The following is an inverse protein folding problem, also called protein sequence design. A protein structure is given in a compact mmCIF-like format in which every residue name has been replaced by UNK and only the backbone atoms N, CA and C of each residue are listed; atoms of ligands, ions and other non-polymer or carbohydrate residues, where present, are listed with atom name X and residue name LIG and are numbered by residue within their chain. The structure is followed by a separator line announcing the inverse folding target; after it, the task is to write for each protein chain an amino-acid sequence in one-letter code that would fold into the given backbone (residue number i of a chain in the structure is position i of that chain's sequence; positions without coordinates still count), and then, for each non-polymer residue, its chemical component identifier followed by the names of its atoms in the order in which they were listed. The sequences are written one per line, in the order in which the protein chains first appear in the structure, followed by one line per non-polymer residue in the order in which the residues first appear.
data_IF_202858412337
#
_entry.id   IF_202858412337
#
_cell.length_a   1.000
_cell.length_b   1.000
_cell.length_c   1.000
_cell.angle_alpha   90.00
_cell.angle_beta   90.00
_cell.angle_gamma   90.00
#
_symmetry.space_group_name_H-M   'P 1'
#
loop_
_entity.id
_entity.type
_entity.pdbx_description
1 polymer ?
#
# COMPACT_ATOMS: atom_id res chain seq x y z
N UNK A 1 -13.56 -30.97 3.90
CA UNK A 1 -13.18 -30.03 4.51
C UNK A 1 -13.22 -28.92 3.49
N UNK A 2 -13.87 -27.80 4.14
CA UNK A 2 -14.47 -26.76 3.52
C UNK A 2 -13.32 -26.01 2.57
N UNK A 3 -13.03 -25.43 1.16
CA UNK A 3 -11.73 -24.86 0.61
C UNK A 3 -11.26 -23.95 1.36
N UNK A 4 -12.39 -22.75 1.82
CA UNK A 4 -11.92 -21.50 3.21
C UNK A 4 -11.17 -22.24 4.11
N UNK A 5 -11.90 -23.19 4.54
CA UNK A 5 -11.37 -23.96 6.33
C UNK A 5 -10.28 -24.87 5.63
N UNK A 6 -9.55 -25.28 4.99
CA UNK A 6 -8.45 -26.11 4.31
C UNK A 6 -7.49 -24.89 4.60
N UNK A 7 -7.78 -23.33 3.47
CA UNK A 7 -7.10 -22.45 3.75
C UNK A 7 -6.33 -21.83 5.12
N UNK A 8 -7.40 -21.48 5.83
CA UNK A 8 -7.61 -20.96 7.49
C UNK A 8 -6.53 -21.89 8.17
N UNK A 9 -6.36 -23.50 8.13
CA UNK A 9 -5.78 -24.38 9.00
C UNK A 9 -4.23 -24.30 8.55
N UNK A 10 -4.32 -24.22 7.12
CA UNK A 10 -2.80 -24.30 6.55
C UNK A 10 -2.31 -23.84 6.43
N UNK A 11 -2.60 -22.48 5.95
CA UNK A 11 -2.03 -21.22 5.77
C UNK A 11 -1.37 -21.74 4.24
N UNK A 12 -2.18 -22.10 3.32
CA UNK A 12 -1.82 -22.51 2.11
C UNK A 12 -2.90 -23.41 1.15
N UNK A 13 -2.97 -23.46 -0.33
CA UNK A 13 -3.73 -24.29 -0.83
C UNK A 13 -2.80 -24.60 -1.88
N UNK A 14 -2.93 -26.00 -2.45
CA UNK A 14 -2.63 -26.03 -4.06
C UNK A 14 -3.05 -24.71 -5.04
N UNK A 15 -2.57 -24.77 -5.84
CA UNK A 15 -2.48 -24.03 -6.99
C UNK A 15 -3.81 -23.89 -7.84
N UNK A 16 -4.51 -25.05 -7.65
CA UNK A 16 -5.63 -25.13 -8.47
C UNK A 16 -6.69 -24.69 -7.43
N UNK A 17 -6.51 -24.74 -6.12
CA UNK A 17 -7.68 -24.37 -5.24
C UNK A 17 -7.30 -23.15 -4.71
N UNK A 18 -6.51 -22.08 -5.20
CA UNK A 18 -6.28 -21.05 -4.72
C UNK A 18 -7.40 -20.13 -6.13
N UNK A 19 -7.10 -20.83 -7.62
CA UNK A 19 -7.53 -19.85 -8.38
C UNK A 19 -8.91 -20.46 -8.32
N UNK A 20 -9.68 -21.49 -8.23
CA UNK A 20 -11.05 -21.38 -7.50
C UNK A 20 -11.48 -20.53 -6.73
N UNK A 21 -10.69 -20.04 -5.46
CA UNK A 21 -11.00 -18.81 -4.41
C UNK A 21 -11.11 -17.11 -5.38
N UNK A 22 -10.35 -17.35 -6.23
CA UNK A 22 -9.76 -15.79 -7.29
C UNK A 22 -11.01 -16.09 -7.88
N UNK A 23 -11.54 -17.00 -8.74
CA UNK A 23 -12.71 -16.73 -9.47
C UNK A 23 -14.19 -16.94 -9.22
N UNK A 24 -14.10 -17.19 -7.58
CA UNK A 24 -15.33 -17.32 -6.70
C UNK A 24 -16.33 -16.41 -6.80
N UNK A 25 -17.60 -16.49 -7.03
CA UNK A 25 -18.58 -15.33 -7.53
C UNK A 25 -19.77 -15.76 -6.46
N UNK A 26 -20.14 -16.27 -6.12
CA UNK A 26 -21.15 -17.06 -4.66
C UNK A 26 -20.88 -16.17 -3.43
N UNK A 27 -21.58 -15.03 -3.65
CA UNK A 27 -22.02 -13.60 -2.28
C UNK A 27 -21.60 -14.44 -0.89
N UNK A 28 -22.78 -15.49 -0.47
CA UNK A 28 -22.49 -16.14 0.76
C UNK A 28 -20.81 -16.40 1.06
N UNK A 29 -20.39 -17.09 0.08
CA UNK A 29 -19.12 -17.72 0.00
C UNK A 29 -17.96 -16.92 0.40
N UNK A 30 -18.24 -15.73 -0.53
CA UNK A 30 -17.16 -14.50 -0.46
C UNK A 30 -17.44 -14.14 0.90
N UNK A 31 -19.02 -13.54 1.59
CA UNK A 31 -19.03 -13.22 2.97
C UNK A 31 -17.94 -14.11 3.83
N UNK A 32 -18.62 -15.56 3.97
CA UNK A 32 -18.07 -16.19 4.85
C UNK A 32 -16.05 -15.71 4.82
N UNK A 33 -15.65 -15.91 3.51
CA UNK A 33 -13.78 -16.21 3.60
C UNK A 33 -13.48 -14.15 4.35
N UNK A 34 -14.32 -13.16 3.78
CA UNK A 34 -14.21 -12.31 4.70
C UNK A 34 -14.05 -12.57 6.03
N UNK A 35 -15.35 -13.06 6.35
CA UNK A 35 -15.58 -12.83 8.13
C UNK A 35 -14.47 -13.50 8.67
N UNK A 36 -13.99 -14.89 7.45
CA UNK A 36 -12.67 -15.74 7.86
C UNK A 36 -11.31 -15.12 8.33
N UNK A 37 -11.23 -14.10 7.44
CA UNK A 37 -10.00 -13.16 7.13
C UNK A 37 -9.82 -12.34 8.39
N UNK A 38 -11.01 -11.85 8.25
CA UNK A 38 -11.22 -10.57 10.13
C UNK A 38 -10.96 -11.47 11.14
N UNK A 39 -11.62 -12.59 11.33
CA UNK A 39 -11.69 -13.12 12.63
C UNK A 39 -10.17 -13.59 12.49
N UNK A 40 -9.44 -13.99 11.92
CA UNK A 40 -7.33 -13.98 11.39
C UNK A 40 -6.98 -13.05 11.89
N UNK A 41 -7.65 -12.06 11.04
CA UNK A 41 -6.82 -10.46 11.70
C UNK A 41 -6.91 -10.34 13.56
N UNK A 42 -8.51 -10.38 13.50
CA UNK A 42 -8.71 -9.91 15.31
C UNK A 42 -7.56 -11.09 15.92
N UNK A 43 -7.68 -12.42 16.00
CA UNK A 43 -6.81 -13.36 16.53
C UNK A 43 -4.94 -12.25 16.76
N UNK A 44 -4.70 -11.84 15.92
CA UNK A 44 -3.59 -11.20 15.42
C UNK A 44 -3.42 -9.85 15.98
N UNK A 45 -4.12 -9.10 15.55
CA UNK A 45 -4.11 -7.69 16.29
C UNK A 45 -5.20 -7.04 16.89
N UNK A 46 -6.43 -7.89 17.57
CA UNK A 46 -7.30 -7.74 18.35
C UNK A 46 -8.51 -6.87 17.72
N UNK A 47 -8.63 -5.70 18.10
CA UNK A 47 -9.80 -4.72 17.82
C UNK A 47 -9.25 -3.37 16.57
N UNK A 48 -7.85 -3.64 16.82
CA UNK A 48 -7.07 -2.13 16.52
C UNK A 48 -6.94 -2.46 14.91
N UNK A 49 -7.43 -0.68 14.67
CA UNK A 49 -7.09 -0.36 13.20
C UNK A 49 -6.11 0.90 13.39
N UNK A 50 -4.81 0.55 12.91
CA UNK A 50 -3.88 1.87 12.78
C UNK A 50 -3.98 2.95 11.28
N UNK A 51 -3.62 3.98 11.85
CA UNK A 51 -4.10 4.98 11.17
C UNK A 51 -2.30 5.52 10.56
N UNK A 52 -2.21 5.64 9.19
CA UNK A 52 -0.58 6.43 9.00
C UNK A 52 -1.14 7.83 8.04
N UNK A 53 -0.31 8.71 8.57
CA UNK A 53 -0.50 9.87 7.74
C UNK A 53 0.73 9.91 6.80
N UNK A 54 -0.32 10.17 5.43
CA UNK A 54 0.24 9.93 3.85
C UNK A 54 0.38 11.53 3.80
N UNK A 55 2.01 11.44 3.08
CA UNK A 55 2.82 13.04 2.93
C UNK A 55 3.25 12.93 1.72
N UNK A 56 2.07 12.68 0.06
CA UNK A 56 2.20 13.35 -0.91
C UNK A 56 3.53 14.35 -1.64
N UNK A 57 5.25 13.81 -1.40
CA UNK A 57 5.62 15.07 -1.39
C UNK A 57 6.00 15.45 -2.62
N UNK A 58 6.20 15.00 -3.49
CA UNK A 58 6.19 15.31 -5.08
C UNK A 58 5.30 14.52 -6.24
N UNK A 59 4.57 14.94 -7.15
CA UNK A 59 4.02 14.49 -8.38
C UNK A 59 5.10 14.11 -9.61
N UNK A 60 6.32 14.75 -9.27
CA UNK A 60 7.20 14.49 -10.39
C UNK A 60 7.59 12.70 -10.45
N UNK A 61 8.27 12.17 -11.31
CA UNK A 61 8.35 11.08 -11.41
C UNK A 61 9.68 10.81 -13.26
N UNK A 62 10.55 10.36 -13.30
CA UNK A 62 11.26 9.41 -14.02
C UNK A 62 10.83 8.35 -15.18
N UNK A 63 9.51 7.95 -14.31
CA UNK A 63 8.93 6.91 -15.04
C UNK A 63 8.05 6.83 -15.57
N UNK A 64 7.67 6.19 -17.16
CA UNK A 64 6.25 6.13 -17.54
C UNK A 64 5.40 5.34 -17.54
N UNK A 65 5.50 4.54 -16.25
CA UNK A 65 4.60 3.54 -16.23
C UNK A 65 2.86 3.91 -16.79
N UNK A 66 2.69 2.99 -17.89
CA UNK A 66 1.45 3.12 -18.50
C UNK A 66 0.42 3.14 -18.18
N UNK A 67 -0.06 2.98 -16.75
CA UNK A 67 -1.32 3.19 -15.90
C UNK A 67 -1.52 4.22 -14.84
N UNK A 68 -0.32 4.91 -14.91
CA UNK A 68 -0.10 6.00 -13.94
C UNK A 68 -0.52 7.25 -14.40
N UNK A 69 -1.07 8.42 -13.42
CA UNK A 69 -1.32 9.94 -13.80
C UNK A 69 -0.42 10.82 -13.52
N UNK A 70 0.53 10.52 -13.22
CA UNK A 70 1.62 11.22 -13.03
C UNK A 70 2.89 10.42 -13.81
N UNK A 71 2.59 9.81 -14.66
CA UNK A 71 3.71 9.46 -15.31
C UNK A 71 4.43 10.37 -16.21
N UNK A 72 5.85 10.51 -16.45
CA UNK A 72 7.01 11.68 -17.43
C UNK A 72 6.33 12.18 -18.12
N UNK A 73 5.64 11.08 -19.55
CA UNK A 73 5.08 11.92 -20.13
C UNK A 73 3.68 12.60 -20.55
N UNK A 74 3.01 12.42 -18.99
CA UNK A 74 1.77 13.06 -18.83
C UNK A 74 2.32 14.72 -18.40
N UNK A 75 2.28 15.67 -19.66
CA UNK A 75 2.40 17.21 -20.05
C UNK A 75 1.08 18.31 -19.68
N UNK A 76 -0.46 17.18 -19.02
CA UNK A 76 -1.31 17.53 -18.25
C UNK A 76 -1.25 18.10 -17.08
N UNK A 77 -0.47 17.00 -15.97
CA UNK A 77 -0.55 17.22 -14.71
C UNK A 77 0.39 19.18 -14.08
N UNK A 78 -0.55 19.61 -13.82
CA UNK A 78 0.11 20.34 -12.90
C UNK A 78 1.21 20.20 -11.62
N UNK A 79 2.60 20.17 -12.11
CA UNK A 79 3.27 19.24 -11.12
C UNK A 79 3.92 20.47 -10.01
N UNK A 80 4.16 19.41 -8.53
CA UNK A 80 4.90 20.25 -7.65
C UNK A 80 5.93 19.18 -7.04
N UNK A 81 6.25 20.00 -5.88
CA UNK A 81 7.40 19.58 -4.70
C UNK A 81 7.03 19.95 -3.89
N UNK A 82 6.77 19.74 -2.44
CA UNK A 82 6.69 19.97 -1.13
C UNK A 82 8.58 20.14 -0.96
N UNK A 83 8.50 21.11 -0.20
CA UNK A 83 10.18 21.92 0.74
C UNK A 83 9.76 20.90 2.13
N UNK A 84 11.21 20.83 2.58
CA UNK A 84 11.31 20.65 4.26
C UNK A 84 10.40 20.82 4.99
N UNK A 85 10.02 22.29 5.45
CA UNK A 85 9.22 22.56 5.96
C UNK A 85 8.00 22.40 6.07
N UNK A 86 7.41 22.11 4.57
CA UNK A 86 5.97 21.85 4.61
C UNK A 86 5.65 20.41 4.87
N UNK A 87 6.89 19.77 4.65
CA UNK A 87 6.90 18.03 4.78
C UNK A 87 6.69 17.99 6.54
N UNK A 88 7.82 18.41 7.09
CA UNK A 88 7.93 18.63 8.69
C UNK A 88 6.40 19.44 9.07
N UNK A 89 5.83 20.23 8.81
CA UNK A 89 4.72 21.08 9.16
C UNK A 89 3.46 20.07 9.31
N UNK A 90 3.47 19.30 8.02
CA UNK A 90 2.32 18.15 8.07
C UNK A 90 2.33 17.12 8.96
N UNK A 91 3.86 16.74 9.39
CA UNK A 91 4.01 15.55 9.76
C UNK A 91 3.87 15.73 11.29
N UNK A 92 4.38 17.34 11.92
CA UNK A 92 4.02 17.96 13.11
C UNK A 92 2.19 18.01 13.50
N UNK A 93 1.79 18.64 12.62
CA UNK A 93 -0.06 18.56 12.68
C UNK A 93 -0.21 17.35 12.97
N UNK A 94 -0.19 16.50 12.09
CA UNK A 94 -0.79 14.62 12.24
C UNK A 94 0.24 14.08 13.54
N UNK A 95 1.07 14.56 14.16
CA UNK A 95 1.54 13.99 15.19
C UNK A 95 0.30 14.40 16.18
N UNK A 96 0.37 15.78 16.11
CA UNK A 96 -1.11 16.56 17.64
C UNK A 96 -2.28 15.98 17.11
N UNK A 97 -2.67 15.53 16.35
CA UNK A 97 -3.62 14.55 15.56
C UNK A 97 -3.61 13.43 16.38
N UNK A 98 -2.87 13.09 16.65
CA UNK A 98 -2.39 11.36 17.52
C UNK A 98 -1.69 10.28 16.12
N UNK A 99 -1.55 10.77 15.00
CA UNK A 99 -0.97 9.92 14.05
C UNK A 99 0.90 9.67 15.08
N UNK A 100 1.26 8.09 14.70
CA UNK A 100 2.51 8.01 15.15
C UNK A 100 3.34 7.22 14.23
N UNK A 101 2.49 7.38 13.07
CA UNK A 101 3.41 6.70 11.40
C UNK A 101 2.93 7.90 10.22
N UNK A 102 4.57 8.45 9.12
CA UNK A 102 4.48 8.82 8.68
C UNK A 102 4.63 8.31 7.19
N UNK A 103 4.05 8.12 5.95
CA UNK A 103 4.11 7.60 4.84
C UNK A 103 4.53 8.48 4.12
N UNK A 104 5.69 8.75 3.29
CA UNK A 104 6.60 9.68 2.80
C UNK A 104 6.45 9.37 1.71
N UNK A 105 5.63 9.60 0.69
CA UNK A 105 4.80 8.94 -0.86
C UNK A 105 5.47 9.98 -1.89
N UNK A 106 6.04 9.49 -3.17
CA UNK A 106 5.83 10.42 -4.14
C UNK A 106 6.32 9.48 -5.81
N UNK A 107 6.59 10.16 -6.80
CA UNK A 107 6.73 10.02 -7.80
C UNK A 107 8.00 9.86 -7.47
N UNK A 108 9.20 8.84 -8.55
CA UNK A 108 10.87 8.58 -8.73
C UNK A 108 11.08 10.11 -8.85
N UNK A 109 11.34 10.92 -8.10
CA UNK A 109 11.97 11.85 -8.68
C UNK A 109 13.53 12.57 -8.20
N UNK A 110 14.50 12.64 -9.13
CA UNK A 110 15.26 12.72 -8.68
C UNK A 110 16.04 14.19 -7.79
N UNK A 111 14.89 14.65 -7.51
CA UNK A 111 15.15 16.49 -7.15
C UNK A 111 15.11 15.61 -5.38
N UNK A 112 14.60 14.85 -5.03
CA UNK A 112 15.05 14.48 -3.80
C UNK A 112 15.87 13.24 -3.28
N UNK A 113 17.36 14.07 -3.40
CA UNK A 113 18.61 13.01 -3.05
C UNK A 113 18.48 12.35 -1.73
N UNK A 114 19.53 11.75 -1.45
CA UNK A 114 19.78 11.09 0.30
C UNK A 114 19.89 12.31 0.61
N UNK A 115 20.96 12.89 0.44
CA UNK A 115 21.67 14.14 1.51
C UNK A 115 19.80 15.35 2.13
N UNK A 116 18.61 15.62 0.84
CA UNK A 116 17.29 15.95 0.90
C UNK A 116 16.81 15.22 1.98
N UNK A 117 16.79 13.57 2.00
CA UNK A 117 15.97 12.43 2.29
C UNK A 117 16.71 12.61 3.69
N UNK A 118 18.01 12.63 3.96
CA UNK A 118 18.52 12.65 5.29
C UNK A 118 18.07 13.71 5.70
N UNK A 119 18.15 14.69 5.71
CA UNK A 119 18.20 16.43 6.57
C UNK A 119 16.66 15.99 6.77
N UNK A 120 15.28 15.51 6.28
CA UNK A 120 14.12 15.71 6.10
C UNK A 120 13.59 14.53 7.55
N UNK A 121 14.44 13.00 7.41
CA UNK A 121 13.80 11.94 7.98
C UNK A 121 15.18 12.54 9.87
N UNK A 122 15.83 13.08 9.67
CA UNK A 122 16.90 13.56 11.00
C UNK A 122 16.14 14.45 11.88
N UNK A 123 15.79 15.42 10.94
CA UNK A 123 14.23 16.33 12.05
C UNK A 123 13.31 15.59 12.17
N UNK A 124 12.46 15.16 11.75
CA UNK A 124 11.56 14.13 12.05
C UNK A 124 11.87 13.39 13.18
N UNK A 125 12.90 12.58 12.75
CA UNK A 125 13.64 11.65 14.24
C UNK A 125 13.84 12.46 15.41
N UNK A 126 14.44 13.82 15.09
CA UNK A 126 14.60 14.80 16.54
C UNK A 126 13.53 15.70 16.78
N UNK A 127 12.32 15.71 16.38
CA UNK A 127 11.29 16.10 16.92
C UNK A 127 10.30 15.15 17.71
N UNK A 128 10.37 14.00 16.70
CA UNK A 128 9.50 13.14 17.50
C UNK A 128 10.08 11.67 17.99
N UNK A 129 10.26 11.22 19.23
CA UNK A 129 11.11 9.76 19.45
C UNK A 129 9.79 8.59 19.23
N UNK A 130 8.87 8.66 19.34
CA UNK A 130 7.70 7.68 18.88
C UNK A 130 6.81 7.49 18.01
N UNK A 131 8.03 7.54 16.64
CA UNK A 131 7.05 7.49 14.98
C UNK A 131 7.90 6.60 14.53
N UNK A 132 7.11 6.27 13.49
CA UNK A 132 7.72 5.09 12.56
C UNK A 132 7.60 6.19 10.77
N UNK A 133 8.79 5.95 10.34
CA UNK A 133 8.57 6.81 9.18
C UNK A 133 8.90 5.47 8.09
N UNK A 134 8.14 5.77 6.80
CA UNK A 134 7.75 4.71 6.06
C UNK A 134 8.23 5.50 4.32
N UNK A 135 9.00 4.79 3.75
CA UNK A 135 9.39 5.57 2.74
C UNK A 135 9.07 4.73 1.78
N UNK A 136 7.74 5.40 0.55
CA UNK A 136 7.25 4.79 -0.56
C UNK A 136 7.71 5.95 -2.31
N UNK A 137 9.41 5.96 -2.09
CA UNK A 137 9.96 6.81 -3.31
C UNK A 137 10.67 5.80 -4.45
N UNK A 138 10.19 4.77 -4.83
CA UNK A 138 10.42 4.08 -6.11
C UNK A 138 12.03 2.96 -5.66
N UNK A 139 12.52 2.49 -6.56
CA UNK A 139 13.97 2.46 -6.71
C UNK A 139 14.94 3.52 -6.50
N UNK A 140 15.80 2.81 -5.36
CA UNK A 140 17.57 3.37 -5.31
C UNK A 140 18.31 2.36 -5.03
N UNK A 141 19.72 3.14 -4.92
CA UNK A 141 20.69 2.45 -4.67
C UNK A 141 20.70 0.97 -3.39
N UNK A 142 21.49 0.54 -3.13
CA UNK A 142 21.40 -0.29 -1.86
C UNK A 142 22.12 0.74 -0.98
N UNK A 143 22.82 1.77 -1.63
CA UNK A 143 23.78 2.59 -0.49
C UNK A 143 22.76 3.86 -0.33
N UNK A 144 21.98 4.20 -1.65
CA UNK A 144 20.77 4.93 -0.98
C UNK A 144 19.91 4.33 0.24
N UNK A 145 19.22 3.08 -0.03
CA UNK A 145 18.36 2.50 1.01
C UNK A 145 19.36 2.51 2.30
N UNK A 146 20.50 2.23 2.52
CA UNK A 146 21.73 1.87 4.30
C UNK A 146 21.36 3.74 4.21
N UNK A 147 21.72 4.73 3.73
CA UNK A 147 21.64 6.06 4.01
C UNK A 147 20.72 6.24 4.74
N UNK A 148 19.00 6.07 3.99
CA UNK A 148 18.30 6.03 4.76
C UNK A 148 17.52 5.80 5.27
N UNK A 149 17.92 4.11 5.71
CA UNK A 149 17.82 3.41 7.20
C UNK A 149 18.32 3.80 8.37
N UNK A 150 19.61 4.51 7.70
CA UNK A 150 20.38 4.86 9.24
C UNK A 150 19.97 5.91 10.03
N UNK A 151 19.15 7.05 8.94
CA UNK A 151 18.61 8.34 8.87
C UNK A 151 17.41 8.30 9.88
N UNK A 152 16.81 6.72 9.77
CA UNK A 152 15.85 6.83 11.15
C UNK A 152 14.23 6.22 9.86
N UNK A 153 14.67 5.90 8.46
CA UNK A 153 13.61 5.06 7.77
C UNK A 153 13.22 4.03 8.35
N UNK A 154 11.98 3.48 9.09
CA UNK A 154 12.37 2.54 9.72
C UNK A 154 11.70 1.29 8.60
N UNK A 155 10.69 1.74 7.62
CA UNK A 155 9.74 1.25 6.79
C UNK A 155 9.68 1.59 5.05
N UNK A 156 10.16 0.59 4.12
CA UNK A 156 10.03 0.89 3.01
C UNK A 156 8.56 -0.13 2.34
N UNK A 157 8.02 0.60 1.24
CA UNK A 157 7.06 0.13 0.60
C UNK A 157 7.10 0.32 -0.97
N UNK A 158 7.73 -0.68 -1.57
CA UNK A 158 7.94 -0.68 -3.14
C UNK A 158 6.81 -1.74 -3.55
N UNK A 159 6.07 -1.45 -4.22
CA UNK A 159 4.86 -2.36 -5.06
C UNK A 159 6.02 -2.80 -6.09
N UNK A 160 5.77 -4.10 -6.22
CA UNK A 160 6.18 -5.09 -7.59
C UNK A 160 5.17 -4.91 -8.71
N UNK A 161 3.87 -4.45 -8.13
CA UNK A 161 2.72 -4.53 -9.00
C UNK A 161 1.95 -6.06 -9.34
N UNK A 162 3.28 -6.11 -9.47
CA UNK A 162 3.11 -8.42 -10.55
C UNK A 162 4.17 -8.89 -10.24
N UNK A 163 3.96 -10.07 -9.83
CA UNK A 163 5.24 -11.11 -10.07
C UNK A 163 5.82 -12.04 -11.23
N UNK A 164 4.64 -11.21 -12.06
CA UNK A 164 4.86 -12.20 -13.61
C UNK A 164 5.49 -11.04 -14.18
N UNK A 165 6.88 -11.57 -14.64
CA UNK A 165 7.99 -11.02 -15.58
C UNK A 165 6.84 -10.86 -16.74
N UNK A 166 6.76 -11.43 -17.48
CA UNK A 166 5.73 -10.77 -18.69
C UNK A 166 4.47 -9.54 -18.86
N UNK A 167 3.79 -9.60 -17.06
CA UNK A 167 2.81 -8.83 -17.18
C UNK A 167 3.63 -7.70 -16.83
N UNK A 168 4.66 -7.99 -16.06
CA UNK A 168 5.13 -6.26 -15.70
C UNK A 168 5.39 -5.50 -16.76
N UNK A 169 6.22 -6.15 -17.93
CA UNK A 169 6.76 -5.46 -19.07
C UNK A 169 5.48 -4.95 -19.87
N UNK A 170 4.09 -5.53 -19.94
CA UNK A 170 3.05 -5.19 -20.15
C UNK A 170 2.55 -3.72 -20.00
N UNK A 171 2.80 -3.59 -18.06
CA UNK A 171 2.65 -2.41 -17.66
C UNK A 171 3.36 -1.50 -17.59
N UNK A 172 4.83 -1.34 -18.04
CA UNK A 172 5.64 -0.69 -17.34
C UNK A 172 6.61 -0.25 -18.82
N UNK A 173 7.30 0.89 -19.24
CA UNK A 173 8.37 1.01 -19.98
C UNK A 173 9.51 0.48 -20.13
N UNK A 174 10.18 -0.06 -21.16
CA UNK A 174 10.96 -1.09 -21.52
C UNK A 174 12.35 -0.48 -20.29
N UNK A 175 12.49 0.85 -20.43
CA UNK A 175 13.69 1.19 -19.34
C UNK A 175 13.51 0.93 -18.16
N UNK A 176 12.37 0.40 -17.77
CA UNK A 176 11.76 -0.38 -15.66
C UNK A 176 12.55 -1.60 -16.23
N UNK A 177 13.33 -2.60 -15.24
CA UNK A 177 13.44 -3.79 -15.34
C UNK A 177 12.81 -4.68 -14.18
N UNK A 178 12.06 -5.41 -14.51
CA UNK A 178 11.72 -6.37 -13.48
C UNK A 178 12.27 -7.30 -12.56
N UNK A 179 13.65 -7.59 -12.91
CA UNK A 179 14.55 -8.12 -12.13
C UNK A 179 15.46 -6.96 -11.18
N UNK A 180 15.57 -5.59 -11.59
CA UNK A 180 15.65 -4.54 -11.15
C UNK A 180 14.76 -4.45 -9.25
N UNK A 181 13.33 -4.15 -9.43
CA UNK A 181 12.45 -4.14 -9.11
C UNK A 181 12.42 -5.37 -8.28
N UNK A 182 12.67 -6.40 -8.28
CA UNK A 182 12.57 -7.59 -7.52
C UNK A 182 13.96 -7.70 -6.53
N UNK A 183 15.02 -7.22 -7.02
CA UNK A 183 16.41 -7.30 -6.36
C UNK A 183 16.62 -6.21 -5.37
N UNK A 184 15.83 -4.54 -5.82
CA UNK A 184 15.08 -3.58 -4.45
C UNK A 184 14.96 -4.05 -3.38
N UNK A 185 13.31 -4.94 -3.65
CA UNK A 185 13.15 -5.32 -2.05
C UNK A 185 13.58 -6.66 -1.73
N UNK A 186 14.58 -7.61 -2.00
CA UNK A 186 15.43 -8.35 -1.37
C UNK A 186 16.29 -7.07 -0.37
N UNK A 187 16.63 -6.13 -1.01
CA UNK A 187 18.15 -5.37 -0.62
C UNK A 187 17.43 -4.97 0.50
N UNK A 188 15.92 -4.37 0.39
CA UNK A 188 15.54 -3.40 1.60
C UNK A 188 14.97 -4.19 2.91
N UNK A 189 14.85 -5.76 2.59
CA UNK A 189 15.10 -6.56 3.28
C UNK A 189 16.40 -7.15 4.35
N UNK A 190 17.05 -7.19 3.19
CA UNK A 190 18.43 -7.38 3.78
C UNK A 190 19.17 -6.58 4.81
N UNK A 191 18.60 -5.12 4.59
CA UNK A 191 19.03 -3.68 5.26
C UNK A 191 18.58 -3.85 6.55
N UNK A 192 17.18 -4.42 6.58
CA UNK A 192 16.94 -4.26 8.06
C UNK A 192 15.09 -3.33 7.95
N UNK A 193 14.76 -3.32 7.25
CA UNK A 193 13.88 -2.49 6.71
C UNK A 193 12.43 -3.57 7.17
N UNK A 194 11.62 -3.03 7.68
CA UNK A 194 9.93 -4.12 7.61
C UNK A 194 9.33 -3.75 6.43
N UNK A 195 9.62 -4.40 5.46
CA UNK A 195 9.41 -4.19 3.52
C UNK A 195 8.64 -4.51 3.67
N UNK A 196 8.03 -3.58 3.05
CA UNK A 196 6.16 -3.96 2.10
C UNK A 196 6.70 -3.72 0.86
N UNK A 197 5.74 -4.94 0.07
CA UNK A 197 5.32 -5.23 -0.98
C UNK A 197 4.24 -4.66 -2.12
N UNK A 198 3.53 -5.00 -2.86
CA UNK A 198 2.14 -4.85 -3.40
C UNK A 198 1.99 -5.11 -4.92
N UNK A 199 0.71 -5.31 -4.81
CA UNK A 199 -0.04 -5.48 -6.35
C UNK A 199 -0.83 -4.77 -6.89
N UNK A 200 -1.29 -4.52 -8.00
CA UNK A 200 -2.26 -4.08 -8.90
C UNK A 200 -3.68 -4.91 -9.24
N UNK A 201 -4.26 -5.06 -8.63
CA UNK A 201 -5.43 -6.14 -9.06
C UNK A 201 -6.73 -5.56 -10.20
N UNK A 202 -6.52 -6.27 -11.20
CA UNK A 202 -7.19 -6.19 -12.38
C UNK A 202 -6.64 -5.37 -13.31
N UNK A 203 -5.64 -4.84 -13.32
CA UNK A 203 -4.87 -4.25 -14.07
C UNK A 203 -4.76 -4.43 -15.20
N UNK A 204 -4.05 -4.22 -16.67
CA UNK A 204 -4.36 -4.37 -17.89
C UNK A 204 -3.53 -6.00 -18.24
N UNK A 205 -4.03 -6.74 -18.83
CA UNK A 205 -3.94 -7.81 -19.31
C UNK A 205 -3.27 -8.96 -18.01
N UNK A 206 -4.16 -8.64 -17.05
CA UNK A 206 -4.17 -9.61 -15.90
C UNK A 206 -4.71 -11.09 -15.93
N UNK A 207 -4.09 -12.17 -15.99
CA UNK A 207 -4.90 -13.19 -16.04
C UNK A 207 -4.97 -13.84 -13.97
N UNK A 208 -5.71 -15.14 -13.64
CA UNK A 208 -5.66 -15.60 -12.93
C UNK A 208 -4.28 -15.95 -12.31
N UNK A 209 -3.59 -16.66 -13.34
CA UNK A 209 -2.09 -17.35 -13.27
C UNK A 209 -1.13 -16.28 -12.33
N UNK A 210 -1.25 -14.95 -13.15
CA UNK A 210 -0.69 -13.52 -12.83
C UNK A 210 -0.77 -13.28 -10.79
N UNK A 211 -2.00 -13.50 -11.03
CA UNK A 211 -2.53 -13.70 -9.21
C UNK A 211 -2.17 -14.07 -8.62
N UNK A 212 -2.09 -15.54 -8.98
CA UNK A 212 -1.45 -16.50 -8.43
C UNK A 212 -0.08 -16.96 -8.20
N UNK A 213 0.74 -16.13 -9.18
CA UNK A 213 2.19 -15.63 -8.92
C UNK A 213 2.13 -14.94 -7.89
N UNK A 214 1.58 -13.89 -7.66
CA UNK A 214 1.47 -12.83 -7.03
C UNK A 214 1.29 -13.50 -4.99
N UNK A 215 0.28 -14.24 -4.99
CA UNK A 215 0.08 -15.50 -4.08
C UNK A 215 1.41 -15.57 -3.39
N UNK A 216 1.55 -16.98 -4.35
CA UNK A 216 3.06 -17.49 -4.23
C UNK A 216 4.16 -16.66 -3.87
N UNK A 217 4.57 -15.03 -4.73
CA UNK A 217 5.50 -14.37 -4.18
C UNK A 217 5.29 -13.68 -2.66
N UNK A 218 3.89 -13.61 -2.35
CA UNK A 218 3.96 -12.84 -0.85
C UNK A 218 4.27 -14.23 0.36
N UNK A 219 3.88 -15.25 0.05
CA UNK A 219 4.34 -16.44 0.86
C UNK A 219 5.75 -16.75 1.10
N UNK A 220 6.32 -16.71 -0.51
CA UNK A 220 7.76 -17.15 0.11
C UNK A 220 8.84 -15.75 0.32
N UNK A 221 7.98 -14.49 -0.08
CA UNK A 221 8.97 -13.18 0.18
C UNK A 221 8.33 -12.66 2.13
N UNK A 222 7.26 -13.35 2.32
CA UNK A 222 6.50 -12.99 3.69
C UNK A 222 7.09 -11.50 3.86
N UNK A 223 6.37 -10.50 3.04
CA UNK A 223 6.79 -9.22 3.41
C UNK A 223 5.87 -8.71 4.99
N UNK A 224 6.18 -7.11 5.64
CA UNK A 224 5.94 -6.74 6.80
C UNK A 224 4.65 -6.39 5.95
N UNK A 225 4.26 -5.53 4.86
CA UNK A 225 3.20 -4.92 4.60
C UNK A 225 2.75 -5.47 3.03
N UNK A 226 1.50 -5.50 2.81
CA UNK A 226 0.70 -5.70 1.32
C UNK A 226 0.30 -4.43 0.77
N UNK A 227 0.84 -3.62 0.03
CA UNK A 227 -0.13 -2.42 -0.58
C UNK A 227 -0.59 -3.51 -1.75
N UNK A 228 -2.17 -3.54 -1.22
CA UNK A 228 -2.85 -4.43 -2.67
C UNK A 228 -4.22 -3.53 -2.49
N UNK A 229 -4.06 -2.74 -4.13
CA UNK A 229 -4.89 -1.58 -4.77
C UNK A 229 -5.41 -2.22 -6.11
N UNK A 230 -7.19 -1.78 -6.13
CA UNK A 230 -7.39 -1.96 -7.66
C UNK A 230 -6.54 -1.20 -8.87
N UNK A 231 -6.67 -1.53 -10.06
CA UNK A 231 -6.43 -0.63 -11.02
C UNK A 231 -7.51 0.45 -11.00
N UNK A 232 -6.91 1.23 -11.30
CA UNK A 232 -8.48 2.35 -11.25
C UNK A 232 -7.59 3.67 -12.76
N UNK A 233 -8.48 3.21 -13.91
CA UNK A 233 -8.37 4.25 -14.75
C UNK A 233 -7.48 5.33 -14.68
N UNK A 234 -6.99 6.35 -15.35
CA UNK A 234 -6.45 7.77 -15.34
C UNK A 234 -6.94 7.90 -16.80
N UNK A 235 -7.49 9.00 -17.23
CA UNK A 235 -8.05 9.79 -18.74
C UNK A 235 -6.25 9.91 -19.70
N UNK A 236 -5.45 10.62 -18.75
CA UNK A 236 -4.11 11.00 -19.43
C UNK A 236 -3.08 9.63 -19.37
N UNK A 237 -3.25 8.45 -19.27
CA UNK A 237 -2.62 7.14 -19.90
C UNK A 237 -2.99 6.07 -20.99
N UNK A 238 -1.73 5.42 -21.50
CA UNK A 238 -2.78 4.59 -22.32
C UNK A 238 -3.99 4.25 -21.84
N UNK A 239 -3.82 3.11 -20.60
CA UNK A 239 -4.96 2.54 -20.63
C UNK A 239 -6.07 2.93 -19.83
N UNK A 240 -6.63 4.27 -20.53
CA UNK A 240 -7.68 5.01 -20.12
C UNK A 240 -9.12 4.64 -20.14
N UNK A 241 -8.73 3.48 -21.61
CA UNK A 241 -10.17 3.08 -21.80
C UNK A 241 -10.94 1.30 -21.09
N UNK A 242 -9.54 1.02 -20.38
CA UNK A 242 -9.75 0.03 -19.79
C UNK A 242 -10.38 -0.18 -18.05
N UNK A 243 -11.50 -0.60 -18.10
CA UNK A 243 -12.54 -0.80 -16.73
C UNK A 243 -11.64 -0.96 -15.62
N UNK A 244 -11.88 -0.57 -14.67
CA UNK A 244 -11.23 -1.27 -13.32
C UNK A 244 -12.21 -2.54 -12.71
N UNK A 245 -11.50 -3.34 -12.44
CA UNK A 245 -11.74 -4.58 -11.66
C UNK A 245 -13.31 -4.51 -10.72
N UNK A 246 -13.77 -5.63 -10.61
CA UNK A 246 -14.92 -5.62 -9.59
C UNK A 246 -14.45 -6.07 -8.18
N UNK A 247 -14.99 -5.08 -7.36
CA UNK A 247 -14.60 -4.60 -6.19
C UNK A 247 -14.00 -5.91 -5.50
N UNK A 248 -15.10 -7.17 -5.57
CA UNK A 248 -15.22 -8.49 -5.12
C UNK A 248 -13.93 -9.24 -5.32
N UNK A 249 -12.88 -9.21 -6.55
CA UNK A 249 -11.86 -10.12 -6.81
C UNK A 249 -10.35 -9.14 -6.18
N UNK A 250 -10.87 -7.53 -5.29
CA UNK A 250 -9.57 -7.05 -4.55
C UNK A 250 -10.06 -7.92 -3.25
N UNK A 251 -10.91 -7.41 -2.83
CA UNK A 251 -11.52 -8.00 -1.53
C UNK A 251 -11.34 -9.58 -0.69
N UNK A 252 -11.39 -10.77 -2.10
CA UNK A 252 -10.79 -11.95 -1.95
C UNK A 252 -9.45 -11.97 -2.09
N UNK A 253 -9.11 -11.32 -2.83
CA UNK A 253 -7.27 -11.26 -2.80
C UNK A 253 -6.59 -10.79 -1.16
N UNK A 254 -7.37 -9.96 -0.98
CA UNK A 254 -7.03 -9.21 0.60
C UNK A 254 -7.04 -10.09 1.69
N UNK A 255 -8.54 -11.11 1.43
CA UNK A 255 -8.59 -11.87 2.34
C UNK A 255 -7.74 -13.04 2.43
N UNK A 256 -7.24 -13.80 1.21
CA UNK A 256 -6.72 -14.83 0.78
C UNK A 256 -4.96 -14.57 1.59
N UNK A 257 -4.29 -13.27 1.06
CA UNK A 257 -3.21 -12.82 1.77
C UNK A 257 -3.52 -12.46 3.14
N UNK A 258 -4.64 -12.23 4.10
CA UNK A 258 -4.43 -12.16 5.12
C UNK A 258 -4.58 -13.68 6.08
N UNK A 259 -5.08 -14.33 5.00
CA UNK A 259 -5.04 -16.16 5.21
C UNK A 259 -3.86 -17.05 5.39
N UNK A 260 -3.11 -16.75 4.35
CA UNK A 260 -2.13 -16.79 4.27
C UNK A 260 -0.27 -16.01 5.11
N UNK A 261 -0.93 -14.96 5.36
CA UNK A 261 0.26 -14.34 6.39
C UNK A 261 -0.47 -13.36 7.32
N UNK A 262 -0.91 -14.20 8.51
CA UNK A 262 -1.88 -13.45 9.18
C UNK A 262 -1.09 -12.11 10.13
N UNK A 263 0.30 -11.99 10.49
CA UNK A 263 0.86 -11.09 10.53
C UNK A 263 0.86 -9.63 10.00
N UNK A 264 0.98 -10.42 8.54
CA UNK A 264 1.17 -8.73 7.58
C UNK A 264 0.13 -7.70 7.68
N UNK A 265 0.97 -6.63 7.60
CA UNK A 265 -0.02 -5.15 7.84
C UNK A 265 -0.88 -4.85 6.40
N UNK A 266 -1.85 -5.46 5.97
CA UNK A 266 -3.07 -4.69 5.11
C UNK A 266 -3.45 -3.12 4.95
N UNK A 267 -3.16 -2.28 4.16
CA UNK A 267 -3.58 -1.39 4.10
C UNK A 267 -4.97 -1.38 3.30
N UNK A 268 -6.31 -0.99 3.61
CA UNK A 268 -7.23 -0.42 3.05
C UNK A 268 -6.84 0.79 2.41
N UNK A 269 -6.39 0.67 0.84
CA UNK A 269 -6.13 1.96 0.06
C UNK A 269 -6.68 2.29 0.07
N UNK A 270 -5.99 3.82 -0.59
CA UNK A 270 -7.29 4.90 -0.86
C UNK A 270 -7.74 4.87 -2.32
N UNK A 271 -7.17 3.67 -3.07
CA UNK A 271 -7.93 3.17 -4.35
C UNK A 271 -8.84 2.41 -3.98
N UNK A 272 -8.74 1.51 -2.80
CA UNK A 272 -9.81 0.71 -2.70
C UNK A 272 -10.72 1.62 -1.91
N UNK A 273 -11.07 2.48 -1.13
CA UNK A 273 -11.92 3.56 -0.66
C UNK A 273 -12.58 4.39 -1.81
N UNK A 274 -11.62 4.47 -3.01
CA UNK A 274 -12.31 5.06 -4.13
C UNK A 274 -13.15 4.34 -4.84
N UNK A 275 -13.00 3.06 -4.99
CA UNK A 275 -13.75 1.76 -5.54
C UNK A 275 -15.37 1.76 -4.50
N UNK A 276 -15.11 2.34 -3.15
CA UNK A 276 -15.92 2.40 -2.17
C UNK A 276 -15.99 0.73 -1.22
N UNK A 277 -14.95 0.18 -1.62
CA UNK A 277 -14.65 -0.70 -0.80
C UNK A 277 -13.67 -0.61 0.49
N UNK A 278 -13.72 0.61 0.78
CA UNK A 278 -12.58 0.77 1.90
C UNK A 278 -12.84 0.22 2.89
N UNK A 279 -14.21 0.04 2.96
CA UNK A 279 -14.30 -0.35 4.58
C UNK A 279 -14.82 -1.43 5.23
N UNK A 280 -15.39 -2.49 4.03
CA UNK A 280 -15.37 -4.21 3.66
C UNK A 280 -14.16 -4.53 3.07
N UNK A 281 -12.94 -4.01 2.81
CA UNK A 281 -11.94 -4.31 3.32
C UNK A 281 -11.22 -4.55 4.38
N UNK A 282 -11.82 -3.59 5.45
CA UNK A 282 -11.22 -3.74 7.15
C UNK A 282 -12.15 -5.06 7.56
N UNK A 283 -13.49 -5.27 7.12
CA UNK A 283 -14.31 -6.51 7.32
C UNK A 283 -13.63 -7.42 6.43
N UNK A 284 -12.73 -7.50 5.80
CA UNK A 284 -12.01 -8.78 5.21
C UNK A 284 -10.57 -8.60 5.39
N UNK A 285 -10.55 -7.99 6.29
CA UNK A 285 -8.45 -8.81 6.59
C UNK A 285 -7.78 -7.66 7.17
N UNK A 286 -8.31 -6.12 6.07
CA UNK A 286 -7.45 -4.99 6.35
C UNK A 286 -6.97 -4.76 7.85
N UNK A 287 -6.00 -3.58 8.57
CA UNK A 287 -5.98 -3.04 9.80
C UNK A 287 -5.04 -1.71 9.45
N UNK A 288 -5.32 -1.36 8.47
CA UNK A 288 -4.40 -0.36 8.28
C UNK A 288 -5.20 0.64 7.40
N UNK A 289 -5.72 2.21 8.25
CA UNK A 289 -6.06 3.06 7.10
C UNK A 289 -4.66 4.44 7.05
N UNK A 290 -4.61 5.11 5.48
CA UNK A 290 -3.68 6.07 5.39
C UNK A 290 -4.34 7.19 4.90
N UNK A 291 -4.93 8.15 6.00
CA UNK A 291 -5.46 9.36 5.91
C UNK A 291 -4.23 10.47 5.14
N UNK A 292 -4.24 11.29 4.25
CA UNK A 292 -3.75 12.13 3.66
C UNK A 292 -3.73 13.40 4.46
N UNK A 293 -2.49 13.60 4.58
CA UNK A 293 -1.79 14.86 5.89
C UNK A 293 -1.00 15.88 5.36
N UNK A 294 -1.35 15.89 3.75
CA UNK A 294 -0.31 16.41 2.59
C UNK A 294 -0.97 18.07 2.48
N UNK A 295 0.21 18.92 2.29
CA UNK A 295 -0.70 20.23 2.46
C UNK A 295 -2.22 20.46 1.39
N UNK A 296 -2.54 21.48 1.71
CA UNK A 296 -4.21 21.46 0.43
C UNK A 296 -3.65 21.79 -0.88
N UNK A 297 -2.36 22.29 -1.12
CA UNK A 297 -1.82 22.52 -2.64
C UNK A 297 -1.06 21.04 -3.38
N UNK A 298 -1.27 19.91 -2.42
CA UNK A 298 -0.68 19.00 -3.05
C UNK A 298 -1.60 18.13 -3.16
N UNK A 299 -2.58 18.25 -2.37
CA UNK A 299 -3.73 16.56 -2.44
C UNK A 299 -4.79 16.62 -3.82
N UNK A 300 -4.83 17.96 -4.47
CA UNK A 300 -5.79 17.65 -5.70
C UNK A 300 -4.73 17.33 -6.76
N UNK A 301 -3.37 17.68 -6.77
CA UNK A 301 -2.05 17.30 -7.49
C UNK A 301 -1.67 15.80 -7.83
N UNK A 302 -1.54 14.97 -6.94
CA UNK A 302 -1.05 13.70 -7.17
C UNK A 302 -2.51 12.97 -6.90
N UNK A 303 -3.09 12.42 -8.20
CA UNK A 303 -3.50 11.82 -9.13
C UNK A 303 -2.66 10.65 -10.23
N UNK A 304 -2.89 9.80 -9.46
CA UNK A 304 -2.18 8.16 -9.44
C UNK A 304 -3.49 7.83 -10.59
N UNK A 305 -4.94 8.07 -10.38
CA UNK A 305 -5.86 7.50 -11.19
C UNK A 305 -7.12 8.59 -10.89
N UNK A 306 -8.02 8.55 -11.75
CA UNK A 306 -9.16 9.32 -11.71
C UNK A 306 -10.25 9.10 -10.68
N UNK A 307 -10.59 10.39 -10.13
CA UNK A 307 -11.78 10.38 -9.13
C UNK A 307 -10.98 9.36 -7.21
N UNK A 308 -10.04 10.21 -6.94
CA UNK A 308 -9.37 9.46 -6.32
C UNK A 308 -9.84 10.08 -5.06
N UNK A 309 -10.25 9.27 -3.87
CA UNK A 309 -10.83 9.42 -2.77
C UNK A 309 -10.45 10.39 -1.84
N UNK A 310 -10.70 11.19 -1.55
CA UNK A 310 -10.52 12.42 -0.38
C UNK A 310 -10.48 12.22 1.15
N UNK A 311 -9.48 11.38 1.50
CA UNK A 311 -9.23 10.73 3.02
C UNK A 311 -8.15 11.93 3.61
N UNK A 312 -8.65 13.29 3.43
CA UNK A 312 -8.20 14.28 4.32
C UNK A 312 -8.35 14.40 6.01
N UNK A 313 -7.13 14.27 6.18
CA UNK A 313 -6.98 14.04 7.69
C UNK A 313 -7.03 15.55 8.00
N UNK A 314 -8.45 15.78 8.59
CA UNK A 314 -8.82 16.74 9.36
C UNK A 314 -9.17 16.27 10.73
N UNK A 315 -9.69 17.10 11.81
CA UNK A 315 -10.27 16.75 12.96
C UNK A 315 -11.32 16.10 12.63
N UNK A 316 -12.41 16.92 12.17
CA UNK A 316 -13.53 16.23 11.51
C UNK A 316 -13.95 15.15 11.19
N UNK A 317 -12.44 14.84 9.64
CA UNK A 317 -12.66 13.23 9.24
C UNK A 317 -12.33 12.34 10.08
N UNK A 318 -11.36 12.74 11.50
CA UNK A 318 -11.02 12.16 12.23
C UNK A 318 -11.99 11.26 13.04
N UNK A 319 -12.90 12.01 13.49
CA UNK A 319 -13.86 11.59 14.37
C UNK A 319 -15.07 10.80 13.10
N UNK A 320 -15.76 11.43 12.56
CA UNK A 320 -16.27 10.93 10.94
C UNK A 320 -15.74 8.75 11.54
N UNK A 321 -14.68 8.97 10.69
CA UNK A 321 -13.48 7.75 10.64
C UNK A 321 -13.67 7.03 11.90
N UNK A 322 -13.59 7.55 13.42
CA UNK A 322 -13.40 6.77 14.14
C UNK A 322 -15.00 5.84 14.81
N UNK A 323 -15.95 6.85 13.93
CA UNK A 323 -17.73 6.35 14.28
C UNK A 323 -17.53 5.36 13.50
N UNK A 324 -17.22 5.44 11.75
CA UNK A 324 -17.00 4.47 11.51
C UNK A 324 -16.88 3.09 11.81
N UNK A 325 -15.72 3.22 11.79
CA UNK A 325 -14.60 2.20 12.87
C UNK A 325 -15.21 1.56 13.38
N UNK A 326 -16.00 2.36 14.78
CA UNK A 326 -16.53 1.97 15.72
C UNK A 326 -17.66 1.17 15.15
N UNK A 327 -18.15 1.26 14.47
CA UNK A 327 -19.86 1.14 14.26
C UNK A 327 -19.33 -0.65 13.38
N UNK A 328 -18.20 -0.57 13.13
CA UNK A 328 -17.66 -1.95 12.50
C UNK A 328 -16.78 -2.89 13.20
N UNK A 329 -16.88 -2.60 14.76
CA UNK A 329 -16.80 -3.12 15.86
C UNK A 329 -15.02 -2.96 16.24
N UNK A 330 -14.42 -1.83 15.69
CA UNK A 330 -13.21 -1.55 15.51
C UNK A 330 -12.21 -0.72 16.47
N UNK A 331 -11.23 -0.53 16.76
CA UNK A 331 -11.26 0.82 17.45
C UNK A 331 -10.14 1.26 16.51
N UNK A 332 -9.28 2.80 16.51
CA UNK A 332 -8.50 3.63 16.05
C UNK A 332 -7.01 3.46 17.38
N UNK A 333 -5.73 2.68 16.30
CA UNK A 333 -4.78 2.91 17.52
C UNK A 333 -4.31 3.71 17.70
N UNK A 334 -3.54 4.71 18.51
CA UNK A 334 -2.57 5.70 18.38
C UNK A 334 -1.04 4.89 18.52
N UNK A 335 -0.56 4.19 17.82
CA UNK A 335 1.16 3.38 17.80
C UNK A 335 1.47 3.29 16.67
N UNK A 336 2.37 3.25 16.67
CA UNK A 336 3.18 2.85 15.34
C UNK A 336 3.18 1.95 14.41
N UNK A 337 1.74 0.69 15.02
CA UNK A 337 1.48 0.07 14.38
C UNK A 337 2.49 -0.99 13.62
N UNK A 338 3.45 -1.61 14.33
CA UNK A 338 4.27 -2.31 13.86
C UNK A 338 3.76 -3.76 13.28
N UNK A 339 4.65 -4.25 12.28
CA UNK A 339 4.02 -5.81 11.86
C UNK A 339 4.34 -6.62 13.45
N UNK A 340 3.83 -7.52 13.40
CA UNK A 340 4.02 -8.75 14.40
C UNK A 340 4.63 -10.12 13.78
N UNK A 341 5.05 -9.50 12.46
CA UNK A 341 6.10 -10.50 11.50
C UNK A 341 7.00 -10.88 12.54
N UNK A 342 7.35 -12.06 13.07
CA UNK A 342 9.18 -12.16 13.28
C UNK A 342 10.16 -12.21 12.17
N UNK A 343 11.52 -11.42 12.08
CA UNK A 343 12.32 -11.29 11.10
C UNK A 343 13.20 -12.86 11.80
N UNK A 344 12.62 -14.29 11.06
CA UNK A 344 13.33 -15.08 11.02
C UNK A 344 14.36 -15.02 9.70
#
# INVERSE_FOLDING_TARGET
MELIDKLLSTQNLEDSEFKMLLELKDENKIKNLLKKADAKRREIYGDEIYIRGLIEISNFCKNDCLYCGIRKSNNKVSRYRLNKEEIIFSATHAYNLGFRTFVIQGGEDNYFSDDILVEILTSLKSEFDDIAITLSLGERSEESYQKLYDAGANRYLLRHETATKSHYEKLHPKTMSYENRMKCLHKLRKIGYQTGCGVMIGSPYQTTENLLSDIRFIQNFRPHMVGIGPYLPHKQTPFANISAPEPNLVLIFLAIVRLILPEVLLPATTALFTMGAGFEGLCGGCNVIMPNISPDKANDKYLLYDNKAKLKADKEFLIDLEEKVKKLGYKIAISKGDSKLSDE
#
